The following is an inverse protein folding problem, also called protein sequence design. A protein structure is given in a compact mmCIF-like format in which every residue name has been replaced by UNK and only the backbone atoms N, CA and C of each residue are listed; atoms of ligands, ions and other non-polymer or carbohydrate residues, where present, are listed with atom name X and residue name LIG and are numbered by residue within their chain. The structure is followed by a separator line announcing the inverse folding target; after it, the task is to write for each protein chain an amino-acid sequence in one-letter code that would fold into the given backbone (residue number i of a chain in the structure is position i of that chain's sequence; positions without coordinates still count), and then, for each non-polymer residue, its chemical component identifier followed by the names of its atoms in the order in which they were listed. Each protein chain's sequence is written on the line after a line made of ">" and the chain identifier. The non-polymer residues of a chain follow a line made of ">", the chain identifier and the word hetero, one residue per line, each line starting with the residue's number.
data_IF_149231164985
#
_entry.id   IF_149231164985
#
_cell.length_a   1.000
_cell.length_b   1.000
_cell.length_c   1.000
_cell.angle_alpha   90.00
_cell.angle_beta   90.00
_cell.angle_gamma   90.00
#
_symmetry.space_group_name_H-M   'P 1'
#
loop_
_entity.id
_entity.type
_entity.pdbx_description
1 polymer ?
#
# COMPACT_ATOMS: atom_id res chain seq x y z
N UNK A 1 -27.92 11.50 -34.09
CA UNK A 1 -26.37 10.91 -33.39
C UNK A 1 -26.42 10.07 -32.12
N UNK A 2 -25.75 9.05 -31.91
CA UNK A 2 -26.04 8.15 -31.80
C UNK A 2 -25.22 8.26 -30.57
N UNK A 3 -25.40 8.45 -29.14
CA UNK A 3 -25.28 8.86 -27.96
C UNK A 3 -24.06 7.76 -27.09
N UNK A 4 -24.29 6.34 -28.07
CA UNK A 4 -23.58 4.84 -27.48
C UNK A 4 -22.31 5.14 -28.68
N UNK A 5 -21.52 5.95 -29.23
CA UNK A 5 -20.08 5.80 -29.93
C UNK A 5 -19.37 7.08 -29.20
N UNK A 6 -19.30 7.22 -28.21
CA UNK A 6 -17.74 8.65 -28.11
C UNK A 6 -16.89 7.46 -28.68
N UNK A 7 -15.75 7.73 -29.36
CA UNK A 7 -14.78 7.30 -29.65
C UNK A 7 -13.81 7.80 -28.55
N UNK A 8 -12.90 6.73 -28.11
CA UNK A 8 -12.39 6.70 -26.88
C UNK A 8 -12.66 6.88 -25.55
N UNK A 9 -14.23 6.62 -25.72
CA UNK A 9 -14.71 7.16 -23.89
C UNK A 9 -13.89 6.03 -23.03
N UNK A 10 -13.87 5.22 -23.27
CA UNK A 10 -13.47 3.90 -22.64
C UNK A 10 -12.03 4.13 -22.17
N UNK A 11 -11.03 4.23 -23.26
CA UNK A 11 -9.39 4.68 -23.20
C UNK A 11 -9.24 6.35 -22.41
N UNK A 12 -10.27 6.91 -22.24
CA UNK A 12 -10.44 8.38 -21.62
C UNK A 12 -10.48 8.07 -20.21
N UNK A 13 -11.53 7.21 -20.10
CA UNK A 13 -11.67 7.05 -18.81
C UNK A 13 -10.95 5.98 -17.91
N UNK A 14 -10.01 4.81 -18.68
CA UNK A 14 -8.92 3.96 -18.09
C UNK A 14 -8.15 5.08 -17.67
N UNK A 15 -7.74 6.01 -18.54
CA UNK A 15 -6.55 6.93 -18.43
C UNK A 15 -6.80 7.80 -17.08
N UNK A 16 -7.80 8.05 -17.17
CA UNK A 16 -8.38 8.62 -15.77
C UNK A 16 -7.88 8.14 -14.63
N UNK A 17 -7.93 6.52 -14.62
CA UNK A 17 -8.75 5.98 -13.66
C UNK A 17 -7.00 5.45 -13.38
N UNK A 18 -6.21 5.33 -14.55
CA UNK A 18 -4.46 4.94 -14.40
C UNK A 18 -4.11 6.41 -13.87
N UNK A 19 -4.29 7.37 -13.71
CA UNK A 19 -3.66 8.23 -13.27
C UNK A 19 -4.07 8.45 -11.59
N UNK A 20 -4.94 8.18 -11.20
CA UNK A 20 -5.49 8.05 -9.43
C UNK A 20 -4.68 6.91 -9.09
N UNK A 21 -4.74 5.87 -10.04
CA UNK A 21 -3.79 4.39 -9.37
C UNK A 21 -2.38 4.49 -8.94
N UNK A 22 -1.93 5.53 -10.02
CA UNK A 22 -0.64 5.57 -10.24
C UNK A 22 -0.16 6.68 -8.95
N UNK A 23 -1.17 7.99 -8.44
CA UNK A 23 -1.20 9.33 -7.31
C UNK A 23 -1.19 8.39 -6.40
N UNK A 24 -2.12 7.32 -6.14
CA UNK A 24 -1.94 6.82 -5.12
C UNK A 24 -0.86 5.55 -4.52
N UNK A 25 -0.42 5.00 -5.97
CA UNK A 25 1.05 3.85 -6.08
C UNK A 25 2.20 5.03 -5.19
N UNK A 26 2.04 6.23 -5.62
CA UNK A 26 2.87 7.40 -5.67
C UNK A 26 3.49 7.76 -4.26
N UNK A 27 1.90 7.88 -3.79
CA UNK A 27 1.84 8.24 -2.25
C UNK A 27 2.80 7.55 -1.74
N UNK A 28 2.79 8.83 -0.38
CA UNK A 28 3.80 8.42 1.02
C UNK A 28 2.62 7.45 1.90
N UNK A 29 3.27 6.08 2.43
CA UNK A 29 2.72 5.25 2.95
C UNK A 29 2.32 5.72 4.09
N UNK A 30 2.62 6.74 4.65
CA UNK A 30 1.77 7.58 5.98
C UNK A 30 0.60 7.82 5.19
N UNK A 31 0.28 8.60 4.25
CA UNK A 31 -0.55 9.14 3.61
C UNK A 31 -1.59 8.25 2.85
N UNK A 32 -1.26 7.06 2.91
CA UNK A 32 -2.32 5.85 2.38
C UNK A 32 -3.74 5.97 2.65
N UNK A 33 -3.83 6.40 3.83
CA UNK A 33 -5.08 6.46 4.44
C UNK A 33 -6.13 7.66 4.12
N UNK A 34 -5.07 8.93 4.09
CA UNK A 34 -6.06 9.72 3.45
C UNK A 34 -5.92 9.78 1.78
N UNK A 35 -4.73 9.39 0.76
CA UNK A 35 -4.88 9.42 -0.56
C UNK A 35 -6.11 8.40 -0.94
N UNK A 36 -6.36 7.13 -0.21
CA UNK A 36 -7.59 6.22 -0.03
C UNK A 36 -8.80 6.80 0.28
N UNK A 37 -9.39 7.78 0.84
CA UNK A 37 -10.25 8.88 1.39
C UNK A 37 -10.22 9.24 0.05
N UNK A 38 -10.00 10.33 -0.25
CA UNK A 38 -10.30 11.01 -1.74
C UNK A 38 -10.03 10.36 -2.86
N UNK A 39 -9.50 9.22 -3.11
CA UNK A 39 -9.50 8.67 -4.29
C UNK A 39 -10.75 7.81 -4.33
N UNK A 40 -11.91 7.19 -2.58
CA UNK A 40 -12.74 6.26 -2.66
C UNK A 40 -13.99 7.08 -3.47
N UNK A 41 -14.25 8.03 -3.13
CA UNK A 41 -15.38 8.80 -4.43
C UNK A 41 -15.01 8.85 -6.09
N UNK A 42 -14.30 8.26 -6.40
CA UNK A 42 -13.68 7.62 -7.66
C UNK A 42 -13.84 6.50 -8.25
N UNK A 43 -13.59 5.94 -7.35
CA UNK A 43 -13.88 4.22 -7.29
C UNK A 43 -15.47 4.08 -7.04
N UNK A 44 -16.41 4.90 -6.27
CA UNK A 44 -17.33 4.56 -6.18
C UNK A 44 -18.20 4.98 -7.38
N UNK A 45 -17.72 6.50 -7.77
CA UNK A 45 -18.61 6.66 -9.39
C UNK A 45 -17.82 5.73 -10.48
N UNK A 46 -17.19 5.17 -10.31
CA UNK A 46 -16.59 3.96 -11.21
C UNK A 46 -17.35 2.76 -11.43
N UNK A 47 -17.33 2.37 -9.76
CA UNK A 47 -17.90 1.44 -9.71
C UNK A 47 -19.41 1.79 -8.58
N UNK A 48 -20.62 1.66 -9.13
CA UNK A 48 -21.68 1.86 -8.54
C UNK A 48 -21.98 0.83 -7.02
N UNK A 49 -22.43 0.99 -6.13
CA UNK A 49 -22.60 0.21 -5.20
C UNK A 49 -24.12 -0.02 -5.60
N UNK A 50 -24.15 -1.48 -5.14
CA UNK A 50 -25.13 -2.15 -5.78
C UNK A 50 -26.63 -1.75 -5.11
N UNK A 51 -26.78 -0.73 -4.09
CA UNK A 51 -27.51 -0.03 -3.85
C UNK A 51 -28.92 0.98 -4.36
N UNK A 52 -28.59 1.28 -6.06
CA UNK A 52 -29.30 2.10 -6.75
C UNK A 52 -29.59 0.85 -8.00
N UNK A 53 -31.19 0.46 -7.50
CA UNK A 53 -31.32 -0.13 -8.77
C UNK A 53 -31.74 0.49 -10.66
N UNK A 54 -31.81 1.89 -9.94
CA UNK A 54 -31.88 2.49 -11.51
C UNK A 54 -30.53 2.89 -12.54
N UNK A 55 -29.78 2.98 -11.63
CA UNK A 55 -28.16 3.06 -11.86
C UNK A 55 -27.45 2.06 -12.65
N UNK A 56 -28.06 0.35 -11.72
CA UNK A 56 -27.41 -0.30 -11.79
C UNK A 56 -27.82 -1.13 -13.11
N UNK A 57 -29.22 -0.93 -13.47
CA UNK A 57 -30.14 -1.54 -15.01
C UNK A 57 -29.04 -0.86 -16.22
N UNK A 58 -28.94 0.35 -16.01
CA UNK A 58 -27.94 1.08 -17.23
C UNK A 58 -26.50 0.62 -17.22
N UNK A 59 -25.93 0.62 -16.21
CA UNK A 59 -24.39 -0.17 -16.27
C UNK A 59 -24.29 -1.20 -16.66
N UNK A 60 -25.74 -2.31 -16.21
CA UNK A 60 -25.44 -3.84 -16.74
C UNK A 60 -25.62 -3.83 -18.11
N UNK A 61 -26.16 -3.29 -18.82
CA UNK A 61 -26.42 -3.09 -20.14
C UNK A 61 -25.30 -3.08 -21.00
N UNK A 62 -24.41 -2.64 -20.49
CA UNK A 62 -23.01 -2.03 -21.24
C UNK A 62 -21.92 -2.36 -20.70
N UNK A 63 -20.95 -3.36 -20.80
CA UNK A 63 -19.95 -4.31 -20.28
C UNK A 63 -19.56 -4.66 -18.65
N UNK A 64 -20.99 -5.41 -18.53
CA UNK A 64 -21.45 -5.98 -17.45
C UNK A 64 -19.83 -6.79 -17.17
N UNK A 65 -19.45 -8.28 -17.99
CA UNK A 65 -18.33 -8.81 -17.52
C UNK A 65 -17.35 -7.89 -16.93
N UNK A 66 -16.52 -7.34 -17.98
CA UNK A 66 -15.00 -6.46 -17.58
C UNK A 66 -15.55 -5.54 -16.62
N UNK A 67 -16.92 -4.86 -16.42
CA UNK A 67 -16.85 -4.46 -14.64
C UNK A 67 -16.72 -5.03 -13.49
N UNK A 68 -17.99 -6.50 -13.68
CA UNK A 68 -17.46 -7.87 -12.16
C UNK A 68 -15.73 -7.69 -12.25
N UNK A 69 -15.20 -8.04 -13.32
CA UNK A 69 -13.73 -8.41 -13.81
C UNK A 69 -12.99 -7.63 -12.90
N UNK A 70 -13.00 -5.88 -13.51
CA UNK A 70 -12.72 -4.86 -12.59
C UNK A 70 -13.14 -5.04 -11.00
N UNK A 71 -14.03 -5.42 -10.60
CA UNK A 71 -13.96 -5.04 -9.37
C UNK A 71 -14.01 -6.04 -8.69
N UNK A 72 -13.71 -7.08 -9.03
CA UNK A 72 -12.74 -8.55 -8.76
C UNK A 72 -11.28 -8.15 -8.46
N UNK A 73 -11.11 -7.22 -9.45
CA UNK A 73 -9.93 -6.89 -9.02
C UNK A 73 -9.20 -5.87 -7.99
N UNK A 74 -10.31 -5.34 -7.66
CA UNK A 74 -10.05 -4.45 -6.54
C UNK A 74 -9.08 -4.82 -5.10
N UNK A 75 -10.01 -5.97 -5.25
CA UNK A 75 -9.00 -6.23 -3.69
C UNK A 75 -7.46 -6.88 -4.05
N UNK A 76 -7.04 -6.69 -5.11
CA UNK A 76 -5.52 -6.70 -5.19
C UNK A 76 -4.46 -5.59 -4.82
N UNK A 77 -5.43 -4.69 -4.22
CA UNK A 77 -4.94 -3.07 -4.36
C UNK A 77 -4.02 -2.82 -3.08
N UNK A 78 -4.32 -3.85 -2.08
CA UNK A 78 -2.79 -4.55 -0.95
C UNK A 78 -1.42 -4.36 -1.88
N UNK A 79 -1.23 -4.32 -2.83
CA UNK A 79 0.07 -4.23 -3.89
C UNK A 79 0.89 -2.76 -2.91
N UNK A 80 0.55 -1.81 -2.63
CA UNK A 80 1.14 -0.50 -2.43
C UNK A 80 1.53 -1.07 -0.66
N UNK A 81 0.87 -1.64 0.20
CA UNK A 81 0.85 -2.22 1.47
C UNK A 81 2.04 -3.04 1.35
N UNK A 82 1.81 -4.27 0.70
CA UNK A 82 3.28 -4.79 0.26
C UNK A 82 4.26 -4.80 -0.07
N UNK A 83 4.40 -3.83 -1.22
CA UNK A 83 5.60 -2.99 -1.34
C UNK A 83 6.52 -2.23 -0.25
N UNK A 84 5.47 -1.73 0.40
CA UNK A 84 6.07 -0.46 1.27
C UNK A 84 6.82 -1.96 2.97
N UNK A 85 5.98 -2.45 2.82
CA UNK A 85 6.44 -4.21 4.07
C UNK A 85 7.51 -4.84 3.48
N UNK A 86 7.66 -4.86 2.29
CA UNK A 86 8.85 -5.79 1.52
C UNK A 86 10.39 -4.14 1.63
N UNK A 87 9.63 -2.77 1.10
CA UNK A 87 10.66 -1.91 1.61
C UNK A 87 11.34 -1.94 2.87
N UNK A 88 10.44 -2.09 4.13
CA UNK A 88 10.43 -2.24 5.79
C UNK A 88 11.35 -3.12 6.01
N UNK A 89 11.74 -4.43 4.94
CA UNK A 89 12.19 -5.50 5.73
C UNK A 89 13.67 -5.50 4.83
N UNK A 90 14.08 -4.39 4.03
CA UNK A 90 15.37 -3.95 3.49
C UNK A 90 15.86 -2.98 4.34
N UNK A 91 14.93 -2.07 5.07
CA UNK A 91 15.21 -1.34 5.66
C UNK A 91 16.03 -1.98 6.93
N UNK A 92 15.29 -2.50 7.63
CA UNK A 92 15.63 -3.29 9.12
C UNK A 92 17.00 -4.36 8.48
N UNK A 93 17.27 -4.72 7.16
CA UNK A 93 18.43 -5.32 7.20
C UNK A 93 19.47 -4.56 6.65
N UNK A 94 19.26 -3.21 6.01
CA UNK A 94 20.69 -2.49 6.01
C UNK A 94 20.70 -1.84 7.12
N UNK A 95 20.30 -1.44 8.49
CA UNK A 95 19.99 -1.16 9.38
C UNK A 95 20.58 -1.82 10.18
N UNK A 96 20.93 -3.62 10.45
CA UNK A 96 21.45 -4.57 10.72
C UNK A 96 22.90 -5.00 10.37
N UNK A 97 22.86 -4.37 8.45
CA UNK A 97 24.46 -3.85 8.22
C UNK A 97 25.39 -2.79 8.70
N UNK A 98 24.50 -2.27 9.09
CA UNK A 98 25.35 -0.54 9.50
C UNK A 98 25.65 -0.96 11.17
N UNK A 99 24.42 -1.50 12.04
CA UNK A 99 24.79 -1.70 13.59
C UNK A 99 25.80 -2.23 13.54
N UNK A 100 26.54 -3.33 12.74
CA UNK A 100 27.93 -4.27 12.69
C UNK A 100 28.65 -3.45 12.73
N UNK A 101 28.79 -3.01 10.94
CA UNK A 101 30.06 -2.10 10.70
C UNK A 101 30.05 -1.15 11.91
N UNK A 102 29.56 -0.52 12.72
CA UNK A 102 29.54 0.21 13.71
C UNK A 102 29.89 -0.38 14.85
N UNK A 103 29.61 -1.69 15.31
CA UNK A 103 29.92 -2.26 16.04
C UNK A 103 28.71 -2.13 17.66
N UNK A 104 27.60 -1.90 17.22
CA UNK A 104 26.25 -1.11 18.05
C UNK A 104 26.26 -2.29 19.41
N UNK A 105 26.56 -2.15 20.53
CA UNK A 105 25.93 -2.93 21.46
C UNK A 105 24.95 -3.03 21.55
N UNK A 106 24.56 -4.51 21.96
CA UNK A 106 23.03 -4.46 21.92
C UNK A 106 21.90 -3.39 22.88
N UNK A 107 22.79 -3.37 24.35
CA UNK A 107 22.14 -2.15 25.10
C UNK A 107 22.00 -0.93 24.21
N UNK A 108 22.91 -0.49 23.25
CA UNK A 108 22.82 1.11 22.57
C UNK A 108 22.23 0.89 21.21
N UNK A 109 21.09 -0.26 20.90
CA UNK A 109 20.24 -0.38 19.22
C UNK A 109 19.34 0.72 19.74
N UNK A 110 18.82 0.62 20.54
CA UNK A 110 17.73 1.57 20.40
C UNK A 110 17.56 2.87 20.36
N UNK A 111 19.05 3.57 20.77
CA UNK A 111 19.53 4.97 20.80
C UNK A 111 19.87 4.83 19.26
N UNK A 112 20.79 3.69 18.61
CA UNK A 112 21.32 3.90 17.31
C UNK A 112 20.31 3.44 16.19
N UNK A 113 19.11 2.71 16.22
CA UNK A 113 17.53 2.99 15.54
C UNK A 113 16.89 4.35 15.84
N UNK A 114 16.50 5.04 16.63
CA UNK A 114 16.31 6.18 16.83
C UNK A 114 17.16 7.58 16.24
N UNK A 115 18.50 7.35 15.87
CA UNK A 115 19.52 8.65 15.80
C UNK A 115 19.23 7.99 13.94
N UNK A 116 18.82 7.32 13.70
CA UNK A 116 18.45 6.75 11.60
C UNK A 116 17.66 7.83 10.68
N UNK A 117 18.32 8.28 9.86
CA UNK A 117 17.38 9.12 8.65
C UNK A 117 16.02 8.36 8.20
N UNK A 118 15.57 9.00 8.19
CA UNK A 118 13.93 9.05 7.96
C UNK A 118 13.42 7.71 7.14
N UNK A 119 14.51 8.07 6.17
CA UNK A 119 14.46 6.91 5.11
C UNK A 119 15.20 5.23 5.12
N UNK A 120 15.57 5.44 6.68
CA UNK A 120 15.83 4.10 7.28
C UNK A 120 14.70 3.55 8.49
N UNK A 121 13.80 4.29 8.66
CA UNK A 121 12.88 4.16 9.03
C UNK A 121 11.55 3.29 9.08
N UNK A 122 9.92 3.51 10.13
CA UNK A 122 9.44 2.37 9.35
C UNK A 122 8.40 3.67 8.35
N UNK A 123 8.46 2.62 7.33
CA UNK A 123 7.75 3.39 5.95
C UNK A 123 6.26 4.11 6.45
N UNK A 124 5.53 3.68 7.27
CA UNK A 124 4.52 3.53 7.45
C UNK A 124 4.14 4.72 8.85
N UNK A 125 4.85 4.77 9.59
CA UNK A 125 5.12 5.87 10.71
C UNK A 125 6.07 6.95 11.16
N UNK A 126 7.20 6.56 10.10
CA UNK A 126 8.03 7.88 10.03
C UNK A 126 8.85 6.94 11.74
N UNK A 127 8.67 6.53 12.63
CA UNK A 127 9.50 5.91 13.96
C UNK A 127 10.29 5.11 13.95
N UNK A 128 11.69 4.73 14.71
CA UNK A 128 12.14 3.85 14.27
C UNK A 128 12.02 2.40 14.75
N UNK A 129 12.58 1.39 14.38
CA UNK A 129 12.12 -0.01 14.07
C UNK A 129 12.02 -0.12 15.72
N UNK A 130 11.05 -1.11 16.02
CA UNK A 130 11.47 -2.35 17.04
C UNK A 130 12.31 -2.92 17.29
N UNK A 131 13.17 -2.76 18.80
CA UNK A 131 14.21 -3.44 19.04
C UNK A 131 13.80 -4.27 20.77
N UNK A 132 14.28 -5.63 20.63
CA UNK A 132 14.29 -6.98 21.51
C UNK A 132 15.42 -7.12 21.89
N UNK A 133 15.87 -6.59 23.44
CA UNK A 133 17.40 -6.92 23.56
C UNK A 133 17.31 -8.63 23.87
N UNK A 134 16.30 -8.78 24.94
CA UNK A 134 16.06 -9.85 24.95
C UNK A 134 16.32 -10.86 24.22
N UNK A 135 15.88 -11.21 22.94
CA UNK A 135 16.05 -12.12 21.19
C UNK A 135 17.10 -11.75 20.41
N UNK A 136 17.73 -10.51 20.98
CA UNK A 136 18.35 -9.43 19.69
C UNK A 136 17.67 -9.18 18.15
N UNK A 137 16.65 -8.30 18.49
CA UNK A 137 15.93 -8.60 17.25
C UNK A 137 15.20 -7.34 16.83
N UNK A 138 15.44 -6.97 15.81
CA UNK A 138 14.78 -5.98 15.50
C UNK A 138 13.48 -6.60 14.79
N UNK A 139 12.17 -5.83 14.77
CA UNK A 139 10.95 -5.85 14.09
C UNK A 139 9.92 -4.82 13.72
N UNK A 140 9.38 -5.49 13.19
CA UNK A 140 7.98 -4.74 12.27
C UNK A 140 6.66 -5.55 11.96
N UNK A 141 5.61 -5.10 12.42
CA UNK A 141 4.54 -5.75 12.21
C UNK A 141 4.10 -4.84 10.39
N UNK A 142 4.06 -5.96 9.99
CA UNK A 142 3.31 -5.41 8.15
C UNK A 142 2.07 -5.21 8.62
N UNK A 143 1.76 -4.32 7.37
CA UNK A 143 0.66 -3.73 7.41
C UNK A 143 -0.71 -4.63 6.40
N UNK A 144 -0.03 -5.57 5.53
CA UNK A 144 -0.76 -6.97 4.53
C UNK A 144 -0.46 -7.95 5.46
N UNK A 145 -0.85 -7.51 6.49
CA UNK A 145 -0.23 -9.03 7.06
C UNK A 145 -1.11 -10.44 6.64
N UNK A 146 -2.39 -10.54 5.58
CA UNK A 146 -2.91 -11.79 5.18
C UNK A 146 -1.64 -12.36 4.25
N UNK A 147 -0.23 -11.31 3.69
CA UNK A 147 0.63 -12.03 2.74
C UNK A 147 1.86 -12.27 3.15
N UNK A 148 1.92 -12.13 4.70
CA UNK A 148 3.07 -13.10 5.40
C UNK A 148 2.68 -14.00 6.38
N UNK A 149 3.65 -14.70 5.98
CA UNK A 149 3.53 -16.28 7.13
C UNK A 149 3.45 -15.79 8.42
N UNK A 150 3.91 -14.99 8.72
CA UNK A 150 4.40 -14.15 10.51
C UNK A 150 3.48 -12.71 10.87
N UNK A 151 2.99 -12.41 12.19
CA UNK A 151 2.62 -11.54 12.28
C UNK A 151 3.55 -10.30 12.63
N UNK A 152 4.92 -10.85 12.60
CA UNK A 152 5.90 -9.87 13.03
C UNK A 152 6.83 -10.11 11.86
N UNK A 153 7.67 -9.16 11.12
CA UNK A 153 8.76 -9.36 10.39
C UNK A 153 10.31 -9.26 11.58
N UNK A 154 11.23 -9.99 11.53
CA UNK A 154 11.80 -10.30 12.31
C UNK A 154 13.31 -10.04 11.73
N UNK A 155 14.12 -9.44 12.21
CA UNK A 155 16.18 -9.41 11.63
C UNK A 155 16.74 -9.86 12.91
N UNK A 156 17.47 -10.97 13.00
CA UNK A 156 18.23 -10.86 14.14
C UNK A 156 19.47 -10.08 13.30
N UNK A 157 19.79 -9.44 14.82
CA UNK A 157 21.07 -8.92 15.14
C UNK A 157 22.54 -10.08 14.86
#
# INVERSE_FOLDING_TARGET
>A
MNAAYAPQATLNLHARHYRIIEDLLEADPRRIEAAHQEVSPVFEETFVAFGDPGRLVGQLAHNFAGRILAQIAVPAFDWGRRLHDQEALRRMIVLKREAKEHQIAPEGMDAFLSQQPEDLRNPFTGEPFGWSAETYEIHFVPSAANYWKRETLIVVY
#
